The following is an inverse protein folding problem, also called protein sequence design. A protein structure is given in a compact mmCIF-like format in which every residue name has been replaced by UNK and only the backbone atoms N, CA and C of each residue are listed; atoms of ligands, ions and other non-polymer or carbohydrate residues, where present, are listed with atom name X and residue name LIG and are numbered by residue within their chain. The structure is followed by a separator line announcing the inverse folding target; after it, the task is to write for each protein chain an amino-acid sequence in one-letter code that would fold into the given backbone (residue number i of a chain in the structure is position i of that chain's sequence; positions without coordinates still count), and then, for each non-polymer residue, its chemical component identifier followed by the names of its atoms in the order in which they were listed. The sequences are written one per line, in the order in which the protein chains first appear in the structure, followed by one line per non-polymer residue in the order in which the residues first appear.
data_IF_900761731220
#
_entry.id   IF_900761731220
#
_cell.length_a   1.000
_cell.length_b   1.000
_cell.length_c   1.000
_cell.angle_alpha   90.00
_cell.angle_beta   90.00
_cell.angle_gamma   90.00
#
_symmetry.space_group_name_H-M   'P 1'
#
loop_
_entity.id
_entity.type
_entity.pdbx_description
1 polymer ?
#
# COMPACT_ATOMS: atom_id res chain seq x y z
N UNK A 1 -17.03 21.14 0.47
CA UNK A 1 -17.17 19.84 0.11
C UNK A 1 -16.92 19.44 -1.50
N UNK A 2 -17.37 20.18 -2.24
CA UNK A 2 -17.02 19.87 -3.25
C UNK A 2 -15.57 18.91 -4.09
N UNK A 3 -14.75 19.72 -3.80
CA UNK A 3 -13.19 19.28 -4.06
C UNK A 3 -12.62 18.29 -3.19
N UNK A 4 -12.96 17.52 -2.45
CA UNK A 4 -12.75 16.11 -1.49
C UNK A 4 -13.65 15.41 -2.68
N UNK A 5 -14.66 15.43 -2.59
CA UNK A 5 -15.64 14.61 -3.64
C UNK A 5 -14.88 14.27 -5.06
N UNK A 6 -14.41 15.41 -5.81
CA UNK A 6 -13.84 15.51 -7.03
C UNK A 6 -12.83 14.47 -6.91
N UNK A 7 -11.83 14.61 -6.02
CA UNK A 7 -10.50 14.03 -5.78
C UNK A 7 -10.69 12.41 -5.32
N UNK A 8 -11.92 11.85 -4.64
CA UNK A 8 -12.22 10.47 -4.00
C UNK A 8 -12.85 9.98 -5.75
N UNK A 9 -13.42 10.76 -6.55
CA UNK A 9 -14.31 10.45 -7.51
C UNK A 9 -13.14 9.99 -8.59
N UNK A 10 -12.14 11.50 -9.19
CA UNK A 10 -10.84 11.05 -9.71
C UNK A 10 -10.45 9.59 -9.51
N UNK A 11 -9.75 9.31 -8.58
CA UNK A 11 -9.58 7.95 -7.95
C UNK A 11 -10.72 6.77 -8.19
N UNK A 12 -11.77 6.91 -7.49
CA UNK A 12 -12.48 5.74 -7.77
C UNK A 12 -13.31 5.50 -9.32
N UNK A 13 -13.69 6.37 -9.95
CA UNK A 13 -14.07 6.09 -11.36
C UNK A 13 -12.73 5.97 -12.29
N UNK A 14 -11.62 5.61 -11.74
CA UNK A 14 -10.54 5.36 -13.05
C UNK A 14 -10.80 4.31 -13.83
N UNK A 15 -10.96 4.34 -15.08
CA UNK A 15 -10.81 2.80 -15.70
C UNK A 15 -9.97 3.26 -17.21
N UNK A 16 -8.92 2.22 -17.04
CA UNK A 16 -7.74 1.67 -17.68
C UNK A 16 -8.13 1.63 -19.39
N UNK A 17 -6.97 1.79 -19.96
CA UNK A 17 -7.52 0.84 -21.15
C UNK A 17 -7.73 -0.69 -21.14
N UNK A 18 -9.16 -0.99 -22.47
CA UNK A 18 -8.64 -2.13 -22.20
C UNK A 18 -7.77 -3.44 -22.33
N UNK A 19 -7.79 -4.22 -21.74
CA UNK A 19 -6.90 -5.32 -21.38
C UNK A 19 -6.54 -6.35 -23.18
N UNK A 20 -5.35 -5.78 -24.11
CA UNK A 20 -5.56 -6.21 -25.48
C UNK A 20 -5.19 -7.89 -25.39
N UNK A 21 -5.83 -8.65 -25.82
CA UNK A 21 -5.76 -10.53 -26.07
C UNK A 21 -3.98 -10.81 -26.37
N UNK A 22 -3.58 -11.79 -25.74
CA UNK A 22 -2.02 -12.09 -26.30
C UNK A 22 -1.32 -10.95 -25.04
N UNK A 23 -1.43 -10.29 -24.20
CA UNK A 23 -0.40 -9.39 -23.52
C UNK A 23 -0.16 -10.37 -22.29
N UNK A 24 1.36 -10.38 -22.56
CA UNK A 24 1.53 -11.04 -20.89
C UNK A 24 1.77 -10.33 -19.40
N UNK A 25 1.56 -11.15 -18.39
CA UNK A 25 1.31 -10.17 -17.36
C UNK A 25 2.37 -9.86 -16.45
N UNK A 26 2.56 -8.62 -17.02
CA UNK A 26 2.96 -7.43 -16.31
C UNK A 26 3.78 -6.23 -17.03
N UNK A 27 3.32 -6.43 -18.30
CA UNK A 27 3.54 -4.95 -19.36
C UNK A 27 2.73 -3.96 -19.71
N UNK A 28 1.85 -4.44 -18.98
CA UNK A 28 0.35 -3.11 -18.98
C UNK A 28 0.72 -2.07 -18.14
N UNK A 29 0.86 -1.08 -18.97
CA UNK A 29 1.03 0.05 -18.60
C UNK A 29 -0.14 0.68 -17.46
N UNK A 30 -1.29 0.17 -17.34
CA UNK A 30 -2.75 0.62 -16.72
C UNK A 30 -2.33 0.38 -15.54
N UNK A 31 -1.12 -0.29 -14.85
CA UNK A 31 -1.51 -0.42 -13.50
C UNK A 31 -0.70 0.37 -12.85
N UNK A 32 0.50 0.87 -13.66
CA UNK A 32 1.16 2.72 -13.38
C UNK A 32 0.61 3.57 -13.38
N UNK A 33 -0.45 3.44 -14.38
CA UNK A 33 -1.73 4.75 -14.62
C UNK A 33 -2.62 4.94 -12.99
N UNK A 34 -2.90 3.96 -12.81
CA UNK A 34 -3.56 3.78 -11.61
C UNK A 34 -3.00 4.48 -10.64
N UNK A 35 -1.88 3.77 -10.65
CA UNK A 35 -0.99 3.97 -8.75
C UNK A 35 -0.46 5.71 -9.32
N UNK A 36 -0.54 6.19 -10.28
CA UNK A 36 0.00 7.56 -10.83
C UNK A 36 -1.48 8.32 -10.24
N UNK A 37 -2.52 8.02 -10.27
CA UNK A 37 -3.86 8.58 -10.48
C UNK A 37 -4.19 8.75 -8.80
N UNK A 38 -4.08 7.58 -8.06
CA UNK A 38 -3.91 7.46 -6.52
C UNK A 38 -2.72 8.38 -5.92
N UNK A 39 -1.96 8.47 -6.52
CA UNK A 39 -0.44 9.52 -6.17
C UNK A 39 -1.31 10.76 -6.26
N UNK A 40 -1.67 11.27 -7.48
CA UNK A 40 -2.54 12.62 -7.75
C UNK A 40 -3.19 12.61 -6.61
N UNK A 41 -4.34 11.89 -6.67
CA UNK A 41 -5.29 11.90 -5.52
C UNK A 41 -4.95 12.16 -4.04
N UNK A 42 -3.45 11.74 -3.35
CA UNK A 42 -3.35 11.79 -2.20
C UNK A 42 -2.35 13.29 -2.12
N UNK A 43 -1.82 13.72 -3.29
CA UNK A 43 -1.08 15.00 -3.16
C UNK A 43 -2.41 16.40 -3.14
N UNK A 44 -3.44 16.00 -3.80
CA UNK A 44 -4.48 16.58 -3.69
C UNK A 44 -5.10 16.74 -2.60
N UNK A 45 -5.37 15.90 -1.90
CA UNK A 45 -5.95 15.56 -0.52
C UNK A 45 -4.95 16.37 0.22
N UNK A 46 -3.89 16.19 0.08
CA UNK A 46 -2.78 17.01 1.37
C UNK A 46 -3.26 18.13 1.21
N UNK A 47 -3.00 19.05 0.27
CA UNK A 47 -2.89 20.18 -0.22
C UNK A 47 -4.46 20.20 0.18
N UNK A 48 -5.54 19.95 -0.08
CA UNK A 48 -6.78 20.23 0.22
C UNK A 48 -7.04 20.52 2.13
N UNK A 49 -6.28 19.50 2.20
CA UNK A 49 -6.41 19.68 3.99
C UNK A 49 -5.79 20.79 4.77
N UNK A 50 -4.80 21.79 4.56
CA UNK A 50 -3.45 22.35 4.13
C UNK A 50 -4.54 23.84 4.64
N UNK A 51 -5.16 24.09 2.80
CA UNK A 51 -6.12 25.12 2.76
C UNK A 51 -7.23 25.15 3.58
N UNK A 52 -7.97 23.83 4.28
CA UNK A 52 -9.25 24.13 4.81
C UNK A 52 -9.11 23.78 6.11
N UNK A 53 -8.06 23.50 7.08
CA UNK A 53 -7.38 23.32 8.31
C UNK A 53 -6.70 24.53 8.54
N UNK A 54 -6.57 25.24 8.90
CA UNK A 54 -5.24 26.43 9.61
C UNK A 54 -4.24 25.69 10.16
N UNK A 55 -4.53 24.60 10.91
CA UNK A 55 -2.98 24.11 12.14
C UNK A 55 -2.58 23.32 10.95
N UNK A 56 -2.84 22.71 10.08
CA UNK A 56 -2.26 21.81 9.04
C UNK A 56 -1.40 22.11 8.55
N UNK A 57 -0.13 21.69 7.91
CA UNK A 57 1.08 21.83 7.17
C UNK A 57 1.24 20.51 6.44
N UNK A 58 1.68 20.84 5.11
CA UNK A 58 2.73 20.18 3.96
C UNK A 58 4.02 19.84 4.10
N UNK A 59 4.48 19.03 4.73
CA UNK A 59 6.29 19.11 4.69
C UNK A 59 6.51 17.83 4.13
N UNK A 60 7.97 18.04 3.46
CA UNK A 60 8.68 16.81 2.65
C UNK A 60 9.13 15.87 4.04
N UNK A 61 9.56 14.94 4.11
CA UNK A 61 10.39 13.88 5.07
C UNK A 61 11.67 13.53 4.47
N UNK A 62 12.05 13.33 5.79
CA UNK A 62 13.38 12.79 5.64
C UNK A 62 13.19 11.20 6.56
N UNK A 63 14.15 10.30 6.08
CA UNK A 63 14.49 9.09 7.09
C UNK A 63 15.80 9.63 8.01
N UNK A 64 15.53 9.01 8.95
CA UNK A 64 16.74 9.27 9.90
C UNK A 64 17.61 7.84 9.83
N UNK A 65 18.81 8.42 10.00
CA UNK A 65 19.93 7.28 10.06
C UNK A 65 20.53 7.64 8.36
N UNK A 66 20.17 7.91 7.43
CA UNK A 66 20.39 8.46 6.46
C UNK A 66 21.87 9.36 6.21
N UNK A 67 22.31 9.41 5.47
CA UNK A 67 23.73 10.50 5.95
C UNK A 67 23.20 11.92 4.87
N UNK A 68 21.85 11.83 4.36
CA UNK A 68 21.86 12.70 2.80
C UNK A 68 20.95 13.56 4.40
N UNK A 69 21.22 14.95 4.05
CA UNK A 69 20.30 16.35 4.18
C UNK A 69 19.61 16.46 3.49
N UNK A 70 18.77 15.07 2.69
CA UNK A 70 17.62 15.35 1.56
C UNK A 70 16.60 14.76 2.09
N UNK A 71 15.35 15.68 1.68
CA UNK A 71 14.12 14.45 1.64
C UNK A 71 14.08 13.90 0.65
N UNK A 72 13.15 12.65 1.35
CA UNK A 72 13.03 11.45 0.48
C UNK A 72 12.15 12.21 -0.71
N UNK A 73 12.39 12.02 -2.20
CA UNK A 73 11.62 12.25 -3.61
C UNK A 73 10.45 12.00 -3.89
N UNK A 74 9.73 10.87 -2.75
CA UNK A 74 8.69 9.44 -2.93
C UNK A 74 8.05 9.93 -1.74
N UNK A 75 8.14 11.14 -0.34
CA UNK A 75 7.21 11.03 0.51
C UNK A 75 6.73 12.42 0.89
N UNK A 76 5.74 12.41 1.40
CA UNK A 76 5.24 13.92 1.97
C UNK A 76 4.65 13.86 3.24
N UNK A 77 4.45 14.15 3.89
CA UNK A 77 4.06 14.78 5.23
C UNK A 77 2.55 15.86 5.76
N UNK A 78 1.67 15.32 5.94
CA UNK A 78 0.12 16.29 6.53
C UNK A 78 1.34 16.58 7.96
N UNK A 79 1.11 17.39 8.80
CA UNK A 79 1.44 17.70 10.14
C UNK A 79 0.91 18.22 10.84
N UNK A 80 0.14 18.20 11.97
CA UNK A 80 -0.35 18.66 13.05
C UNK A 80 -0.03 18.95 14.19
N UNK A 81 0.88 20.31 14.46
CA UNK A 81 1.41 20.48 15.55
C UNK A 81 0.96 20.64 16.42
N UNK A 82 -0.05 21.38 16.70
CA UNK A 82 -0.93 21.34 17.55
C UNK A 82 -1.37 19.85 18.86
N UNK A 83 -1.32 19.06 17.71
CA UNK A 83 -1.88 17.53 18.18
C UNK A 83 -0.70 16.77 18.22
N UNK A 84 0.74 17.47 18.08
CA UNK A 84 1.62 16.49 17.62
C UNK A 84 1.57 14.80 16.90
N UNK A 85 0.57 15.36 15.57
CA UNK A 85 0.27 13.72 14.88
C UNK A 85 0.43 13.96 13.66
N UNK A 86 1.15 13.56 12.84
CA UNK A 86 1.41 13.46 11.95
C UNK A 86 1.53 11.96 10.50
N UNK A 87 0.75 12.92 9.55
CA UNK A 87 0.01 11.61 8.84
C UNK A 87 1.08 11.82 7.63
N UNK A 88 2.19 10.27 7.06
CA UNK A 88 3.28 10.09 6.08
C UNK A 88 2.54 9.07 5.12
N UNK A 89 2.55 9.68 3.96
CA UNK A 89 2.39 9.27 2.59
C UNK A 89 3.85 9.05 2.26
N UNK A 90 4.00 7.48 1.85
CA UNK A 90 4.96 7.11 0.99
C UNK A 90 5.37 6.63 -0.44
N UNK A 91 4.72 7.07 -0.98
CA UNK A 91 4.60 6.09 -2.34
C UNK A 91 5.36 6.18 -3.83
N UNK A 92 6.54 5.42 -4.43
CA UNK A 92 7.57 5.76 -5.60
C UNK A 92 6.69 6.73 -6.72
N UNK A 93 5.19 6.43 -6.87
CA UNK A 93 4.75 7.30 -7.83
C UNK A 93 4.48 8.69 -7.63
N UNK A 94 5.19 9.45 -6.20
CA UNK A 94 5.29 10.87 -6.46
C UNK A 94 6.33 11.45 -6.96
N UNK A 95 7.51 10.58 -7.22
CA UNK A 95 8.91 11.05 -7.83
C UNK A 95 8.90 11.94 -9.08
N UNK A 96 7.65 11.47 -9.58
CA UNK A 96 7.89 11.76 -11.50
C UNK A 96 6.22 12.14 -11.33
N UNK A 97 5.79 12.77 -9.91
CA UNK A 97 4.35 14.00 -9.96
C UNK A 97 4.95 15.60 -9.86
N UNK A 98 4.41 16.04 -11.33
CA UNK A 98 4.67 17.39 -10.70
C UNK A 98 3.94 18.44 -9.85
N UNK A 99 3.00 18.06 -9.45
CA UNK A 99 2.52 17.93 -8.14
C UNK A 99 3.70 18.13 -6.75
N UNK A 100 3.83 16.82 -6.63
CA UNK A 100 5.04 16.92 -5.75
C UNK A 100 6.09 17.52 -5.73
N UNK A 101 6.65 18.08 -6.91
CA UNK A 101 7.53 18.88 -7.40
C UNK A 101 7.30 20.12 -7.08
N UNK A 102 6.15 20.48 -7.38
CA UNK A 102 5.47 21.86 -6.56
C UNK A 102 5.14 22.14 -5.29
N UNK A 103 4.63 21.34 -4.64
CA UNK A 103 4.75 21.28 -3.24
C UNK A 103 6.06 21.07 -2.39
N UNK A 104 7.25 20.20 -2.63
CA UNK A 104 8.36 20.09 -2.11
C UNK A 104 9.37 21.48 -2.82
N UNK A 105 8.95 22.02 -3.90
CA UNK A 105 10.49 23.12 -4.37
C UNK A 105 10.77 24.55 -3.41
N UNK A 106 9.87 25.01 -2.71
CA UNK A 106 9.83 25.66 -1.87
C UNK A 106 10.52 25.06 -0.32
N UNK A 107 10.65 24.21 0.37
CA UNK A 107 11.16 23.44 1.00
C UNK A 107 12.58 23.73 1.51
N UNK A 108 12.67 24.66 2.96
CA UNK A 108 14.19 24.69 3.66
C UNK A 108 14.76 23.50 3.78
N UNK A 109 16.02 23.66 3.90
CA UNK A 109 16.86 22.57 4.36
C UNK A 109 16.78 22.07 5.66
N UNK A 110 15.72 22.23 6.32
CA UNK A 110 15.69 21.94 7.74
C UNK A 110 14.02 22.03 8.14
N UNK A 111 12.89 22.05 7.21
CA UNK A 111 11.56 22.18 7.31
C UNK A 111 11.04 20.59 7.23
N UNK A 112 11.70 19.77 7.39
CA UNK A 112 11.46 18.34 7.16
C UNK A 112 11.01 17.36 8.00
N UNK A 113 10.16 16.20 8.14
CA UNK A 113 9.90 15.43 9.26
C UNK A 113 10.57 14.83 9.42
N UNK A 114 11.44 14.42 10.28
CA UNK A 114 12.13 13.10 10.13
C UNK A 114 11.47 12.04 10.86
N UNK A 115 11.29 10.94 9.91
CA UNK A 115 10.87 9.51 10.67
C UNK A 115 12.30 8.50 10.43
N UNK A 116 11.93 7.43 11.07
CA UNK A 116 12.65 6.08 11.36
C UNK A 116 13.01 5.50 10.05
N UNK A 117 13.40 4.70 9.31
CA UNK A 117 13.57 4.46 7.76
C UNK A 117 13.06 2.86 8.21
N UNK A 118 12.93 2.26 9.20
CA UNK A 118 11.88 1.41 9.56
C UNK A 118 10.74 1.73 9.22
N UNK A 119 10.12 2.55 10.08
CA UNK A 119 8.38 3.13 9.34
C UNK A 119 8.35 3.34 8.15
N UNK A 120 9.16 3.73 7.42
CA UNK A 120 9.07 3.29 5.94
C UNK A 120 9.07 2.19 4.97
N UNK A 121 9.55 1.32 5.85
CA UNK A 121 9.69 0.02 4.85
C UNK A 121 8.29 -0.46 4.27
N UNK A 122 8.97 -0.85 3.32
CA UNK A 122 7.97 -1.45 1.85
C UNK A 122 7.80 -2.73 1.74
N UNK A 123 9.44 -2.90 1.59
CA UNK A 123 9.81 -4.28 0.84
C UNK A 123 10.41 -5.63 2.33
N UNK A 124 10.18 -6.33 2.60
CA UNK A 124 10.44 -7.61 3.03
C UNK A 124 10.55 -8.61 2.89
N UNK A 125 11.93 -9.42 3.39
CA UNK A 125 12.60 -10.53 3.30
C UNK A 125 11.66 -11.91 3.02
N UNK A 126 11.73 -12.41 2.41
CA UNK A 126 10.82 -13.93 2.69
C UNK A 126 11.49 -14.47 3.27
N UNK A 127 12.79 -14.62 3.20
CA UNK A 127 13.17 -15.61 4.27
C UNK A 127 13.08 -15.39 5.77
N UNK A 128 12.66 -14.44 6.21
CA UNK A 128 12.40 -13.37 7.49
C UNK A 128 11.23 -14.68 7.84
N UNK A 129 10.45 -15.01 7.72
CA UNK A 129 8.90 -15.74 7.38
C UNK A 129 8.80 -17.02 6.71
N UNK A 130 9.56 -17.56 5.75
CA UNK A 130 9.55 -18.95 5.46
C UNK A 130 10.75 -19.59 5.61
N UNK A 131 11.63 -19.38 6.82
CA UNK A 131 13.26 -19.97 7.09
C UNK A 131 12.20 -20.74 8.09
N UNK A 132 11.53 -19.84 9.52
CA UNK A 132 10.85 -20.71 10.67
C UNK A 132 10.28 -21.59 10.44
N UNK A 133 9.49 -21.72 9.58
CA UNK A 133 8.97 -22.99 8.87
C UNK A 133 8.89 -23.94 8.45
N UNK A 134 10.52 -23.83 7.85
CA UNK A 134 10.85 -25.31 7.06
C UNK A 134 10.94 -26.29 7.64
N UNK A 135 11.25 -26.39 8.94
CA UNK A 135 10.89 -27.85 9.90
C UNK A 135 9.71 -28.68 9.73
N UNK A 136 8.94 -27.70 10.04
CA UNK A 136 7.22 -27.93 10.06
C UNK A 136 6.88 -28.53 8.42
N UNK A 137 7.23 -27.92 7.14
CA UNK A 137 7.00 -28.22 6.40
C UNK A 137 7.63 -29.89 5.67
N UNK A 138 9.02 -29.70 6.23
CA UNK A 138 9.56 -30.73 6.23
C UNK A 138 9.28 -32.16 6.67
N UNK A 139 8.43 -32.39 8.33
CA UNK A 139 8.00 -33.13 8.76
C UNK A 139 6.82 -33.59 7.82
N UNK A 140 5.93 -32.93 7.14
CA UNK A 140 4.76 -33.03 6.11
C UNK A 140 5.04 -33.57 5.44
N UNK A 141 6.60 -33.95 4.79
CA UNK A 141 6.83 -34.17 3.45
C UNK A 141 6.23 -33.62 1.71
N UNK A 142 6.17 -31.92 2.59
CA UNK A 142 6.23 -30.87 1.70
C UNK A 142 7.19 -30.50 1.11
N UNK A 143 8.65 -30.59 1.30
CA UNK A 143 10.01 -30.73 1.17
C UNK A 143 10.13 -31.86 -0.28
N UNK A 144 10.42 -31.68 -0.73
CA UNK A 144 11.14 -32.92 -1.90
C UNK A 144 12.39 -33.51 -1.47
N UNK A 145 12.94 -34.53 -1.27
CA UNK A 145 14.01 -35.26 -0.53
C UNK A 145 14.94 -35.41 -1.46
N UNK A 146 16.06 -35.66 -0.76
CA UNK A 146 17.59 -35.12 -1.11
C UNK A 146 17.78 -35.46 -2.69
N UNK A 147 17.45 -36.76 -2.49
CA UNK A 147 17.57 -37.78 -4.22
C UNK A 147 16.35 -37.81 -5.18
N UNK A 148 15.27 -36.58 -4.93
CA UNK A 148 14.69 -36.35 -5.81
C UNK A 148 15.03 -35.32 -7.12
N UNK A 149 15.10 -35.32 -8.43
CA UNK A 149 15.47 -34.60 -9.35
C UNK A 149 15.26 -33.06 -9.79
N UNK A 150 15.14 -32.48 -8.53
CA UNK A 150 14.36 -31.28 -8.33
C UNK A 150 15.66 -30.44 -8.05
N UNK A 151 16.14 -29.09 -8.57
CA UNK A 151 17.19 -28.05 -8.10
C UNK A 151 16.94 -27.71 -6.59
N UNK A 152 15.85 -27.90 -5.85
CA UNK A 152 15.34 -27.08 -4.91
C UNK A 152 14.67 -28.18 -4.37
N UNK A 153 15.65 -28.96 -3.73
CA UNK A 153 15.34 -30.37 -2.83
C UNK A 153 16.18 -30.28 -1.50
N UNK A 154 15.51 -30.97 -0.54
CA UNK A 154 15.99 -31.72 0.61
C UNK A 154 16.88 -30.45 1.37
N UNK A 155 18.35 -29.67 1.73
CA UNK A 155 18.80 -28.77 2.39
C UNK A 155 18.88 -27.44 1.16
N UNK A 156 18.80 -27.79 -0.09
CA UNK A 156 18.98 -27.13 -0.97
C UNK A 156 17.40 -25.91 -1.30
N UNK A 157 16.69 -26.44 -0.30
CA UNK A 157 15.09 -26.06 -0.77
C UNK A 157 15.13 -24.37 -0.39
N UNK A 158 16.07 -24.09 0.62
CA UNK A 158 15.80 -22.31 0.85
C UNK A 158 16.23 -21.56 0.00
N UNK A 159 17.10 -22.31 -1.32
CA UNK A 159 17.47 -21.36 -2.43
C UNK A 159 15.90 -21.48 -3.16
N UNK A 160 14.91 -21.56 -3.83
CA UNK A 160 14.07 -21.49 -3.82
C UNK A 160 13.37 -19.93 -3.44
N UNK A 161 13.18 -19.26 -2.34
CA UNK A 161 13.05 -18.05 -1.69
C UNK A 161 14.05 -17.32 -1.30
N UNK A 162 15.52 -17.64 -1.77
CA UNK A 162 16.61 -16.60 -0.99
C UNK A 162 16.69 -15.84 -2.09
N UNK A 163 16.77 -14.76 -1.27
CA UNK A 163 16.87 -13.03 -1.80
C UNK A 163 15.44 -12.70 -2.05
N UNK A 164 14.54 -13.21 -2.24
CA UNK A 164 13.41 -13.07 -3.01
C UNK A 164 12.47 -11.74 -1.67
N UNK A 165 11.74 -11.07 -2.29
CA UNK A 165 11.28 -10.04 -1.42
C UNK A 165 9.25 -9.97 -1.45
N UNK A 166 8.79 -9.89 -0.81
CA UNK A 166 7.30 -9.17 -0.97
C UNK A 166 7.37 -7.49 -0.65
N UNK A 167 6.88 -6.43 -1.81
CA UNK A 167 7.00 -5.72 -1.84
C UNK A 167 5.41 -4.91 -2.06
N UNK A 168 5.29 -3.98 -1.15
CA UNK A 168 3.85 -3.11 -1.27
C UNK A 168 4.10 -1.69 -2.09
N UNK A 169 3.08 -1.30 -3.22
CA UNK A 169 3.21 -0.12 -3.72
C UNK A 169 3.29 1.15 -3.26
N UNK A 170 2.99 0.86 -1.61
CA UNK A 170 3.17 2.20 -0.66
C UNK A 170 3.25 1.90 0.61
N UNK A 171 3.08 2.87 1.40
CA UNK A 171 3.19 3.15 2.74
C UNK A 171 2.61 4.34 3.32
N UNK A 172 1.73 4.25 4.32
CA UNK A 172 1.32 5.27 5.13
C UNK A 172 1.21 5.54 6.55
N UNK A 173 1.97 5.88 7.35
CA UNK A 173 2.00 5.94 8.59
C UNK A 173 1.78 6.62 9.40
N UNK A 174 1.21 6.69 10.78
CA UNK A 174 0.57 7.83 11.26
C UNK A 174 1.62 7.82 12.92
N UNK A 175 1.78 8.92 13.07
CA UNK A 175 2.50 9.10 14.37
C UNK A 175 2.07 9.70 14.71
N UNK A 176 2.02 9.87 16.26
CA UNK A 176 1.89 10.58 17.43
C UNK A 176 3.25 10.79 18.17
N UNK A 177 3.45 11.94 18.42
CA UNK A 177 4.60 12.21 19.69
C UNK A 177 5.38 11.35 19.06
N UNK A 178 5.99 11.56 17.81
CA UNK A 178 7.16 10.55 17.10
C UNK A 178 6.66 8.96 17.30
N UNK A 179 5.77 8.82 18.15
CA UNK A 179 5.44 7.25 18.24
C UNK A 179 4.83 6.65 17.15
N UNK A 180 5.16 5.57 16.52
CA UNK A 180 4.18 4.67 15.17
C UNK A 180 2.83 4.56 15.74
N UNK A 181 1.82 5.20 15.91
CA UNK A 181 0.88 4.48 15.94
C UNK A 181 0.12 3.32 15.37
N UNK A 182 0.12 3.56 13.69
CA UNK A 182 -0.49 2.64 12.51
C UNK A 182 0.50 2.92 11.49
N UNK A 183 0.93 1.50 10.54
CA UNK A 183 1.60 1.72 9.22
C UNK A 183 1.08 0.74 8.36
N UNK A 184 -0.30 1.60 7.37
CA UNK A 184 -0.74 0.92 6.47
C UNK A 184 0.44 0.91 5.66
N UNK A 185 0.39 -0.52 5.10
CA UNK A 185 0.85 -1.04 3.70
C UNK A 185 -0.29 -0.88 2.68
N UNK A 186 0.24 0.02 1.37
CA UNK A 186 -0.50 -0.02 0.48
C UNK A 186 -0.11 -1.12 -0.45
N UNK A 187 -1.32 -2.25 -0.90
CA UNK A 187 -1.31 -2.47 -2.58
C UNK A 187 -2.64 -1.29 -3.08
N UNK A 188 -2.09 -1.35 -4.70
CA UNK A 188 -2.85 -0.46 -5.16
C UNK A 188 -3.07 -1.23 -6.96
N UNK A 189 -4.47 -1.98 -7.22
CA UNK A 189 -4.91 -2.35 -7.83
C UNK A 189 -6.22 -1.94 -8.79
N UNK A 190 -5.54 -1.61 -10.04
CA UNK A 190 -7.19 -0.94 -10.94
C UNK A 190 -7.62 -2.39 -11.60
N UNK A 191 -8.86 -2.25 -11.59
CA UNK A 191 -9.47 -3.30 -12.48
C UNK A 191 -9.36 -2.41 -13.65
N UNK A 192 -9.40 -3.02 -14.98
CA UNK A 192 -9.98 -3.12 -16.37
C UNK A 192 -11.20 -4.34 -16.66
N UNK A 193 -12.04 -3.83 -17.12
CA UNK A 193 -12.75 -4.71 -17.86
C UNK A 193 -12.50 -5.03 -19.32
N UNK A 194 -12.58 -6.36 -19.32
CA UNK A 194 -12.79 -7.21 -20.73
C UNK A 194 -13.89 -6.45 -21.19
N UNK A 195 -14.12 -5.80 -22.37
CA UNK A 195 -15.49 -4.99 -23.06
C UNK A 195 -16.65 -4.46 -21.87
N UNK A 196 -16.45 -4.42 -20.83
CA UNK A 196 -17.40 -3.66 -20.26
C UNK A 196 -18.30 -4.75 -19.39
N UNK A 197 -17.83 -6.32 -19.56
CA UNK A 197 -18.51 -7.34 -18.98
C UNK A 197 -18.17 -8.10 -17.95
N UNK A 198 -16.33 -8.15 -18.12
CA UNK A 198 -15.58 -9.02 -16.90
C UNK A 198 -14.76 -8.41 -16.56
N UNK A 199 -14.07 -8.65 -15.34
CA UNK A 199 -12.89 -8.19 -14.81
C UNK A 199 -12.13 -9.23 -14.95
N UNK A 200 -10.73 -8.74 -15.39
CA UNK A 200 -9.89 -9.63 -15.64
C UNK A 200 -8.89 -10.12 -14.04
N UNK A 201 -9.07 -11.34 -13.97
CA UNK A 201 -9.08 -12.04 -11.87
C UNK A 201 -7.47 -12.24 -12.05
N UNK A 202 -6.43 -12.12 -12.67
CA UNK A 202 -5.09 -12.76 -12.81
C UNK A 202 -4.79 -11.92 -11.81
N UNK A 203 -4.86 -10.19 -11.71
CA UNK A 203 -4.46 -8.90 -10.61
C UNK A 203 -4.64 -9.84 -9.53
N UNK A 204 -6.07 -10.14 -9.39
CA UNK A 204 -7.16 -10.54 -7.62
C UNK A 204 -6.26 -11.81 -7.53
N UNK A 205 -6.40 -12.68 -7.91
CA UNK A 205 -6.19 -14.15 -7.52
C UNK A 205 -4.69 -13.73 -6.71
N UNK A 206 -3.71 -13.01 -7.44
CA UNK A 206 -2.26 -12.80 -6.99
C UNK A 206 -2.21 -12.04 -6.29
N UNK A 207 -3.38 -10.79 -5.74
CA UNK A 207 -3.01 -10.35 -4.25
C UNK A 207 -4.07 -10.93 -3.09
N UNK A 208 -4.93 -12.28 -3.38
CA UNK A 208 -5.25 -13.05 -2.75
C UNK A 208 -4.14 -13.88 -1.73
N UNK A 209 -2.68 -14.47 -2.83
CA UNK A 209 -1.72 -14.88 -2.04
C UNK A 209 -0.60 -13.68 -1.22
N UNK A 210 -0.61 -12.39 -2.01
CA UNK A 210 -0.05 -11.64 -1.26
C UNK A 210 -0.61 -10.84 0.27
N UNK A 211 -2.00 -11.30 0.19
CA UNK A 211 -2.18 -11.07 1.38
C UNK A 211 -2.35 -12.09 2.75
N UNK A 212 -1.69 -13.50 2.11
CA UNK A 212 -1.52 -14.57 2.85
C UNK A 212 0.15 -14.38 3.53
N UNK A 213 1.08 -13.29 2.31
CA UNK A 213 2.17 -13.15 2.45
C UNK A 213 1.98 -11.81 3.67
N UNK A 214 1.15 -10.92 3.67
CA UNK A 214 1.06 -10.20 4.90
C UNK A 214 0.47 -10.42 6.14
N UNK A 215 -0.34 -11.61 6.24
CA UNK A 215 -0.52 -12.36 7.32
C UNK A 215 0.41 -12.49 8.18
N UNK A 216 1.55 -13.04 7.39
CA UNK A 216 2.97 -13.08 8.10
C UNK A 216 3.76 -11.99 8.28
N UNK A 217 3.75 -11.54 7.72
CA UNK A 217 4.20 -10.14 7.55
C UNK A 217 3.82 -9.36 8.61
N UNK A 218 2.64 -9.32 8.88
CA UNK A 218 1.60 -8.99 9.99
C UNK A 218 1.77 -9.19 11.13
N UNK A 219 2.46 -10.79 11.79
CA UNK A 219 2.56 -11.10 12.66
C UNK A 219 3.84 -10.60 13.40
N UNK A 220 5.11 -10.46 12.39
CA UNK A 220 6.43 -10.13 12.60
C UNK A 220 6.38 -8.50 12.53
N UNK A 221 6.00 -7.63 11.95
CA UNK A 221 5.41 -6.24 12.50
C UNK A 221 4.46 -5.74 12.82
N UNK A 222 4.15 -5.66 14.09
CA UNK A 222 3.15 -5.61 14.61
C UNK A 222 2.23 -3.66 14.02
N UNK A 223 1.44 -2.89 14.79
CA UNK A 223 0.74 -2.33 14.13
C UNK A 223 0.69 -1.93 12.64
N UNK A 224 0.73 -2.75 11.75
CA UNK A 224 0.47 -2.82 10.43
C UNK A 224 -0.97 -3.51 10.16
N UNK A 225 -1.25 -2.56 8.87
CA UNK A 225 -2.95 -2.78 8.42
C UNK A 225 -2.69 -2.92 6.93
N UNK A 226 -3.19 -3.78 6.14
CA UNK A 226 -3.04 -3.64 4.73
C UNK A 226 -4.13 -3.54 4.06
N UNK A 227 -4.09 -2.09 3.24
CA UNK A 227 -4.91 -1.33 2.76
C UNK A 227 -5.34 -1.68 1.08
N UNK A 228 -5.81 -1.76 0.82
CA UNK A 228 -6.19 -1.87 -0.79
C UNK A 228 -7.25 -1.04 -1.51
N UNK A 229 -6.03 0.02 -2.29
CA UNK A 229 -6.98 1.17 -3.13
C UNK A 229 -7.37 0.48 -4.47
N UNK A 230 -8.23 0.48 -5.08
CA UNK A 230 -9.13 0.10 -5.99
C UNK A 230 -10.06 1.19 -6.42
N UNK A 231 -10.53 0.58 -7.70
CA UNK A 231 -11.22 1.64 -8.47
C UNK A 231 -12.37 0.97 -8.51
N UNK A 232 -13.72 1.50 -8.92
CA UNK A 232 -15.16 0.84 -8.58
C UNK A 232 -15.67 0.24 -9.72
N UNK A 233 -14.95 -0.04 -10.95
CA UNK A 233 -14.82 -1.59 -11.91
C UNK A 233 -15.09 -2.47 -10.87
N UNK A 234 -14.39 -2.72 -10.15
CA UNK A 234 -14.89 -3.75 -9.02
C UNK A 234 -16.05 -4.10 -8.72
N UNK A 235 -16.74 -3.38 -8.57
CA UNK A 235 -18.66 -3.24 -8.05
C UNK A 235 -19.40 -3.17 -9.04
N UNK A 236 -19.05 -2.62 -10.26
CA UNK A 236 -20.08 -2.30 -11.70
C UNK A 236 -19.81 -3.30 -12.25
N UNK A 237 -18.97 -4.42 -12.58
CA UNK A 237 -18.77 -6.02 -13.04
C UNK A 237 -19.23 -7.10 -12.22
N UNK A 238 -19.64 -8.05 -13.08
CA UNK A 238 -19.77 -9.04 -12.28
C UNK A 238 -18.68 -9.96 -12.01
N UNK A 239 -17.98 -10.23 -10.74
CA UNK A 239 -16.82 -10.87 -9.97
C UNK A 239 -17.41 -11.85 -9.22
N UNK A 240 -15.91 -12.35 -8.53
CA UNK A 240 -16.10 -13.00 -7.33
C UNK A 240 -15.00 -12.29 -6.59
N UNK A 241 -14.38 -11.17 -6.90
CA UNK A 241 -12.97 -11.12 -6.30
C UNK A 241 -13.92 -10.19 -5.23
N UNK A 242 -14.07 -9.15 -5.19
CA UNK A 242 -14.60 -8.09 -3.99
C UNK A 242 -15.11 -8.19 -3.43
N UNK A 243 -16.36 -9.35 -2.87
CA UNK A 243 -17.01 -9.97 -1.83
C UNK A 243 -15.96 -11.37 -1.61
N UNK A 244 -15.17 -11.79 -2.22
CA UNK A 244 -14.20 -13.10 -1.92
C UNK A 244 -12.97 -12.40 -1.05
N UNK A 245 -12.44 -11.27 -1.32
CA UNK A 245 -11.50 -10.79 -0.52
C UNK A 245 -11.86 -9.97 0.47
N UNK A 246 -13.02 -9.34 0.78
CA UNK A 246 -13.75 -9.24 2.14
C UNK A 246 -13.66 -10.33 2.71
N UNK A 247 -14.28 -11.49 2.42
CA UNK A 247 -15.07 -12.55 3.13
C UNK A 247 -13.63 -13.26 3.68
N UNK A 248 -12.25 -13.49 2.80
CA UNK A 248 -11.12 -14.01 3.24
C UNK A 248 -10.79 -13.00 4.26
N UNK A 249 -10.70 -11.95 4.80
CA UNK A 249 -9.77 -10.95 4.93
C UNK A 249 -10.39 -11.10 6.73
N UNK A 250 -12.34 -10.71 6.62
CA UNK A 250 -12.97 -11.13 7.92
C UNK A 250 -12.36 -12.92 8.73
N UNK A 251 -12.64 -13.92 8.17
CA UNK A 251 -11.89 -14.84 8.49
C UNK A 251 -11.06 -14.85 8.84
N UNK A 252 -9.29 -14.32 8.08
CA UNK A 252 -8.18 -13.96 8.82
C UNK A 252 -8.51 -13.13 10.10
N UNK A 253 -9.33 -12.16 10.38
CA UNK A 253 -9.55 -10.78 11.24
C UNK A 253 -9.58 -11.75 12.44
N UNK A 254 -11.06 -13.14 12.00
CA UNK A 254 -11.31 -13.62 12.97
C UNK A 254 -10.40 -14.78 14.07
N UNK A 255 -9.55 -15.41 12.91
CA UNK A 255 -8.91 -16.27 13.05
C UNK A 255 -7.41 -15.65 13.91
N UNK A 256 -7.23 -14.47 13.82
CA UNK A 256 -5.60 -13.60 13.75
C UNK A 256 -6.03 -12.23 14.51
N UNK A 257 -5.79 -11.83 15.71
CA UNK A 257 -5.94 -10.35 15.87
C UNK A 257 -4.77 -9.56 15.85
N UNK A 258 -4.18 -10.16 15.47
CA UNK A 258 -2.95 -8.83 14.54
C UNK A 258 -3.45 -8.40 13.10
N UNK A 259 -4.28 -9.29 12.37
CA UNK A 259 -4.57 -9.09 11.07
C UNK A 259 -5.53 -8.09 10.97
N UNK A 260 -5.00 -7.16 9.83
CA UNK A 260 -5.79 -5.90 9.78
C UNK A 260 -6.05 -5.73 8.29
N UNK A 261 -7.07 -5.58 7.85
CA UNK A 261 -7.00 -5.47 6.57
C UNK A 261 -8.72 -4.70 6.01
N UNK A 262 -8.16 -3.18 5.08
CA UNK A 262 -9.00 -2.53 4.12
C UNK A 262 -9.17 -2.16 3.14
N UNK A 263 -10.58 -1.66 2.49
CA UNK A 263 -10.53 -2.39 1.14
C UNK A 263 -11.50 -0.61 0.80
N UNK A 264 -10.81 -0.11 -0.19
CA UNK A 264 -11.56 0.74 -0.55
C UNK A 264 -11.86 0.73 -2.19
N UNK A 265 -12.68 0.75 -2.87
CA UNK A 265 -13.19 0.84 -3.96
C UNK A 265 -13.84 1.91 -4.91
N UNK A 266 -14.99 2.51 -3.68
CA UNK A 266 -16.07 3.74 -4.27
C UNK A 266 -16.02 4.97 -3.43
N UNK A 267 -16.21 5.91 -4.19
CA UNK A 267 -16.33 7.21 -3.68
C UNK A 267 -16.69 7.74 -2.58
N UNK A 268 -17.29 6.92 -1.90
CA UNK A 268 -17.78 6.71 -0.45
C UNK A 268 -17.05 6.59 0.22
N UNK A 269 -16.09 5.27 -0.09
CA UNK A 269 -15.39 4.69 1.05
C UNK A 269 -14.29 5.65 0.89
N UNK A 270 -13.79 6.18 -0.34
CA UNK A 270 -12.39 6.98 -0.57
C UNK A 270 -12.50 8.48 0.44
N UNK A 271 -14.00 8.67 0.33
CA UNK A 271 -14.54 9.93 1.15
C UNK A 271 -14.27 10.07 3.05
N UNK A 272 -14.72 8.43 3.03
CA UNK A 272 -14.85 7.83 4.07
C UNK A 272 -13.32 7.41 5.31
N UNK A 273 -12.54 7.01 3.92
CA UNK A 273 -10.82 7.08 4.40
C UNK A 273 -10.56 8.40 4.87
N UNK A 274 -10.91 9.74 3.93
CA UNK A 274 -9.95 10.64 3.95
C UNK A 274 -10.59 11.46 5.02
N UNK A 275 -11.55 11.37 5.67
CA UNK A 275 -12.36 12.24 6.43
C UNK A 275 -11.72 11.48 7.88
N UNK A 276 -11.93 10.15 8.58
CA UNK A 276 -10.83 9.26 9.01
C UNK A 276 -9.53 10.02 9.22
N UNK A 277 -8.45 10.32 7.67
CA UNK A 277 -7.50 10.75 8.40
C UNK A 277 -7.45 12.04 8.64
N UNK A 278 -8.46 12.88 8.44
CA UNK A 278 -8.46 14.71 8.43
C UNK A 278 -8.80 14.12 10.27
N UNK A 279 -10.19 13.96 10.60
CA UNK A 279 -10.41 13.16 11.67
C UNK A 279 -9.17 13.07 13.07
N UNK A 280 -8.15 11.95 12.73
CA UNK A 280 -7.20 11.72 12.92
C UNK A 280 -5.65 12.49 13.23
N UNK A 281 -6.01 13.15 12.12
CA UNK A 281 -4.75 14.63 12.35
C UNK A 281 -5.27 15.61 13.61
N UNK A 282 -6.89 15.97 13.28
CA UNK A 282 -7.55 17.07 14.12
C UNK A 282 -7.31 16.58 15.69
N UNK A 283 -7.14 15.34 16.40
CA UNK A 283 -7.46 14.81 17.41
C UNK A 283 -8.65 14.13 17.71
N UNK A 284 -9.29 13.85 17.18
CA UNK A 284 -10.70 12.97 17.20
C UNK A 284 -10.45 11.69 16.98
#
# INVERSE_FOLDING_TARGET
MNEMYEIAKGVASFEGAPTLPGRTTGEARGGREFEAVVAEGLLKYGRLLVTAVPSLRLRPVAAEGTSRQNHLADALAVVNEENKRVLVFRLPAFRHNPLFAEITSGALQNDFVRVPDSFLKREFVVEEWYTPKLGELAERGWIPEEDEPYPFSGTNYPELYRRKRTQFDGVIIFLESGTLREKALLEIKSLKSSEGARVDGNAHERFAYQNLDYLEIGALYPRTTLLLLTNDAILKYRNKYHTGIGVHALRLSYAFCWYKFEMVSSVRQYLRLFSLWKEWLEGK
#
